data_IF_832712684383
#
_entry.id   IF_832712684383
#
_cell.length_a   1.000
_cell.length_b   1.000
_cell.length_c   1.000
_cell.angle_alpha   90.00
_cell.angle_beta   90.00
_cell.angle_gamma   90.00
#
_symmetry.space_group_name_H-M   'P 1'
#
loop_
_entity.id
_entity.type
_entity.pdbx_description
1 polymer ?
#
# COMPACT_ATOMS: atom_id res chain seq x y z
N UNK A 1 13.68 1.12 3.06
CA UNK A 1 12.89 -0.02 3.65
C UNK A 1 13.74 -0.29 4.70
N UNK A 2 13.20 -1.90 5.23
CA UNK A 2 13.85 -2.65 5.89
C UNK A 2 15.43 -2.54 6.32
N UNK A 3 15.69 -3.15 4.72
CA UNK A 3 17.37 -3.41 4.53
C UNK A 3 18.20 -1.83 4.69
N UNK A 4 17.64 -0.71 4.27
CA UNK A 4 18.43 0.83 4.36
C UNK A 4 18.17 0.11 5.97
N UNK A 5 17.41 0.30 6.80
CA UNK A 5 17.54 0.61 8.50
C UNK A 5 18.78 -0.69 8.93
N UNK A 6 18.22 -1.78 8.64
CA UNK A 6 19.69 -3.08 9.00
C UNK A 6 20.99 -2.38 8.68
N UNK A 7 21.33 -2.15 7.44
CA UNK A 7 22.61 -1.78 7.03
C UNK A 7 23.32 -0.06 7.96
N UNK A 8 22.39 0.69 8.48
CA UNK A 8 22.86 1.79 9.53
C UNK A 8 23.77 0.85 10.62
N UNK A 9 23.94 0.28 11.32
CA UNK A 9 25.21 -0.40 12.37
C UNK A 9 26.33 -0.67 11.86
N UNK A 10 26.44 -0.75 10.42
CA UNK A 10 27.73 -0.51 9.47
C UNK A 10 28.37 0.77 9.72
N UNK A 11 27.59 1.81 9.33
CA UNK A 11 28.33 2.77 9.03
C UNK A 11 28.53 3.77 10.29
N UNK A 12 27.67 3.48 11.21
CA UNK A 12 27.40 4.23 12.86
C UNK A 12 27.47 3.31 14.29
N UNK A 13 28.59 3.83 14.42
CA UNK A 13 29.07 3.13 16.39
C UNK A 13 28.09 3.06 16.82
N UNK A 14 27.48 4.12 16.85
CA UNK A 14 25.90 4.53 18.28
C UNK A 14 25.17 3.68 17.87
N UNK A 15 24.86 2.99 16.80
CA UNK A 15 23.33 1.91 17.24
C UNK A 15 23.75 0.55 16.69
N UNK A 16 22.99 -0.36 16.95
CA UNK A 16 22.97 -1.45 17.09
C UNK A 16 21.79 -2.19 16.36
N UNK A 17 22.23 -3.49 15.54
CA UNK A 17 21.28 -4.13 14.90
C UNK A 17 20.06 -4.60 15.63
N UNK A 18 19.89 -4.80 17.12
CA UNK A 18 18.56 -5.03 18.20
C UNK A 18 18.33 -4.08 18.20
N UNK A 19 18.86 -2.26 18.56
CA UNK A 19 17.75 -0.68 18.38
C UNK A 19 17.10 -0.98 16.70
N UNK A 20 17.95 -1.59 15.96
CA UNK A 20 16.62 -1.36 14.77
C UNK A 20 15.95 -2.41 14.12
N UNK A 21 16.32 -3.81 14.84
CA UNK A 21 14.70 -4.29 14.82
C UNK A 21 13.84 -4.05 15.65
N UNK A 22 14.22 -3.29 16.68
CA UNK A 22 12.56 -3.21 17.68
C UNK A 22 12.40 -1.82 17.22
N UNK A 23 12.67 -0.86 16.38
CA UNK A 23 12.46 0.60 15.75
C UNK A 23 11.30 -0.27 14.58
N UNK A 24 12.15 -0.91 13.83
CA UNK A 24 11.60 -1.56 12.47
C UNK A 24 9.80 -2.37 13.03
N UNK A 25 9.78 -2.87 14.07
CA UNK A 25 8.99 -3.54 14.53
C UNK A 25 7.67 -2.67 15.30
N UNK A 26 8.62 -1.97 16.12
CA UNK A 26 7.79 -0.95 16.51
C UNK A 26 6.55 0.14 15.06
N UNK A 27 7.68 0.45 14.06
CA UNK A 27 6.94 1.12 13.16
C UNK A 27 6.18 0.29 12.31
N UNK A 28 5.93 -1.37 11.84
CA UNK A 28 5.30 -2.09 11.40
C UNK A 28 4.12 -2.12 12.24
N UNK A 29 4.13 -2.55 13.22
CA UNK A 29 2.97 -2.68 14.26
C UNK A 29 2.46 -1.70 13.79
N UNK A 30 3.32 -0.19 14.55
CA UNK A 30 2.09 1.03 14.45
C UNK A 30 0.89 1.40 13.19
N UNK A 31 1.66 1.38 11.60
CA UNK A 31 1.38 1.79 11.25
C UNK A 31 0.10 0.61 10.33
N UNK A 32 0.51 -0.91 10.72
CA UNK A 32 -0.22 -1.73 10.09
C UNK A 32 -1.54 -1.54 10.97
N UNK A 33 -1.80 -1.45 12.20
CA UNK A 33 -2.96 -1.75 12.93
C UNK A 33 -3.53 0.03 12.72
N UNK A 34 -2.76 0.70 12.53
CA UNK A 34 -3.05 2.27 12.10
C UNK A 34 -4.25 2.24 10.71
N UNK A 35 -3.30 1.77 9.69
CA UNK A 35 -4.19 1.24 8.17
C UNK A 35 -5.02 0.68 8.31
N UNK A 36 -4.60 -0.57 9.06
CA UNK A 36 -6.02 -1.59 9.37
C UNK A 36 -7.41 -0.93 9.76
N UNK A 37 -7.19 -0.29 10.78
CA UNK A 37 -8.23 0.32 11.18
C UNK A 37 -8.88 1.28 10.32
N UNK A 38 -8.37 2.13 9.62
CA UNK A 38 -8.40 3.51 8.82
C UNK A 38 -9.04 2.67 7.68
N UNK A 39 -8.61 1.68 6.74
CA UNK A 39 -9.17 1.09 5.82
C UNK A 39 -10.58 0.41 6.33
N UNK A 40 -10.40 -0.11 7.51
CA UNK A 40 -11.84 -0.96 7.72
C UNK A 40 -12.72 0.27 7.78
N UNK A 41 -12.89 1.50 8.52
CA UNK A 41 -13.42 2.63 8.76
C UNK A 41 -13.95 2.86 7.18
N UNK A 42 -13.13 2.99 6.00
CA UNK A 42 -13.32 3.31 4.84
C UNK A 42 -14.29 2.54 3.96
N UNK A 43 -13.79 1.21 4.35
CA UNK A 43 -14.53 -0.65 3.77
C UNK A 43 -16.16 -0.58 3.98
N UNK A 44 -16.43 0.02 5.67
CA UNK A 44 -17.38 0.15 5.98
C UNK A 44 -18.68 1.12 6.06
N UNK A 45 -17.99 2.15 5.51
CA UNK A 45 -18.89 3.56 5.36
C UNK A 45 -18.97 3.30 4.17
N UNK A 46 -18.20 3.66 2.86
CA UNK A 46 -18.28 3.88 1.34
C UNK A 46 -18.11 3.08 0.72
N UNK A 47 -17.20 1.69 1.27
CA UNK A 47 -16.63 0.89 0.60
C UNK A 47 -15.51 1.02 0.00
N UNK A 48 -14.29 0.31 -0.73
CA UNK A 48 -13.00 1.01 -0.77
C UNK A 48 -12.83 0.28 -2.37
N UNK A 49 -13.19 -0.72 -2.90
CA UNK A 49 -13.02 -1.50 -4.09
C UNK A 49 -14.38 -1.16 -5.05
N UNK A 50 -14.14 -1.40 -6.04
CA UNK A 50 -15.24 -1.21 -7.26
C UNK A 50 -15.66 -2.79 -7.49
N UNK A 51 -16.98 -3.42 -7.71
CA UNK A 51 -17.92 -4.20 -7.93
C UNK A 51 -16.89 -5.34 -8.91
N UNK A 52 -16.98 -6.61 -8.83
CA UNK A 52 -16.32 -7.52 -9.61
C UNK A 52 -16.65 -7.46 -10.89
N UNK A 53 -17.49 -7.18 -11.39
CA UNK A 53 -18.32 -6.49 -12.87
C UNK A 53 -17.03 -5.19 -13.10
N UNK A 54 -17.19 -4.06 -12.70
CA UNK A 54 -16.50 -2.88 -12.66
C UNK A 54 -15.13 -3.28 -12.74
N UNK A 55 -14.68 -4.11 -12.37
CA UNK A 55 -13.00 -4.49 -12.01
C UNK A 55 -12.59 -5.54 -13.13
N UNK A 56 -13.53 -6.16 -14.13
CA UNK A 56 -13.75 -6.93 -15.25
C UNK A 56 -13.42 -6.21 -16.48
N UNK A 57 -14.81 -5.09 -16.47
CA UNK A 57 -14.70 -4.28 -17.32
C UNK A 57 -13.85 -3.11 -17.44
N UNK A 58 -13.10 -3.15 -16.61
CA UNK A 58 -12.45 -1.99 -16.38
C UNK A 58 -12.74 -0.63 -16.30
N UNK A 59 -11.80 0.00 -14.56
CA UNK A 59 -12.47 1.32 -14.24
C UNK A 59 -12.39 2.73 -14.89
N UNK A 60 -11.75 2.67 -16.21
CA UNK A 60 -11.37 3.92 -16.95
C UNK A 60 -13.30 3.82 -17.70
N UNK A 61 -13.51 2.69 -18.24
CA UNK A 61 -14.89 2.45 -18.65
C UNK A 61 -15.76 2.98 -17.76
N UNK A 62 -15.99 2.51 -16.75
CA UNK A 62 -16.74 3.10 -15.67
C UNK A 62 -17.11 3.84 -15.05
N UNK A 63 -15.67 4.56 -14.54
CA UNK A 63 -15.81 6.16 -13.83
C UNK A 63 -15.60 7.05 -15.11
N UNK A 64 -14.43 6.82 -16.16
CA UNK A 64 -14.19 7.90 -16.92
C UNK A 64 -15.41 7.65 -18.75
N UNK A 65 -16.00 6.74 -18.31
CA UNK A 65 -16.75 6.80 -19.73
C UNK A 65 -15.93 6.01 -20.84
N UNK A 66 -14.39 5.97 -20.72
CA UNK A 66 -13.47 5.87 -22.54
C UNK A 66 -12.60 5.02 -21.55
N UNK A 67 -12.06 4.18 -22.14
CA UNK A 67 -11.09 3.38 -22.82
C UNK A 67 -10.01 4.20 -22.65
N UNK A 68 -8.76 3.89 -21.97
CA UNK A 68 -7.79 4.52 -21.16
C UNK A 68 -6.57 4.52 -22.59
N UNK A 69 -7.02 3.75 -23.30
CA UNK A 69 -6.27 3.36 -24.77
C UNK A 69 -7.01 2.95 -25.83
N UNK A 70 -7.47 3.43 -26.22
CA UNK A 70 -8.36 2.97 -27.37
C UNK A 70 -7.91 2.65 -28.68
N UNK A 71 -6.87 3.38 -28.91
CA UNK A 71 -5.63 2.75 -29.74
C UNK A 71 -4.73 1.59 -29.92
N UNK A 72 -4.67 0.84 -28.97
CA UNK A 72 -4.68 -0.59 -28.80
C UNK A 72 -5.40 -1.45 -28.57
N UNK A 73 -6.86 -1.27 -28.62
CA UNK A 73 -7.37 -1.97 -28.74
C UNK A 73 -8.14 -2.11 -30.13
N UNK A 74 -7.62 -3.28 -30.61
CA UNK A 74 -7.71 -3.61 -32.15
C UNK A 74 -8.89 -4.02 -32.22
N UNK A 75 -10.37 -3.03 -32.60
CA UNK A 75 -11.44 -3.38 -33.05
C UNK A 75 -11.37 -2.99 -34.40
#
# INVERSE_FOLDING_TARGET
GLFGLLVVPFTNSGTTIGGQLMGAVTIFVWVFVASFIVWGIIKAVMGIRVTEEEEYEGSDITECGMEAYPEFTGK
#
